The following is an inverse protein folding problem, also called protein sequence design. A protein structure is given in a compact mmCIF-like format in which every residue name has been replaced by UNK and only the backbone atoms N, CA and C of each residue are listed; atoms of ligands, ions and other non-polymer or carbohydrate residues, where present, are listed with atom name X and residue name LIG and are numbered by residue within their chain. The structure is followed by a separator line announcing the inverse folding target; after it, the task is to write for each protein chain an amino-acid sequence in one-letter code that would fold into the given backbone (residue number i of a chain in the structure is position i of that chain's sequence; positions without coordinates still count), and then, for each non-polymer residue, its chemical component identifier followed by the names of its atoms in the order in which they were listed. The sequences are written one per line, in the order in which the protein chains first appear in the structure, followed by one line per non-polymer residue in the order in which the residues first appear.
data_IF_849035598137
#
_entry.id   IF_849035598137
#
_cell.length_a   1.000
_cell.length_b   1.000
_cell.length_c   1.000
_cell.angle_alpha   90.00
_cell.angle_beta   90.00
_cell.angle_gamma   90.00
#
_symmetry.space_group_name_H-M   'P 1'
#
loop_
_entity.id
_entity.type
_entity.pdbx_description
1 polymer ?
#
# COMPACT_ATOMS: atom_id res chain seq x y z
N UNK A 1 -13.16 -1.01 24.86
CA UNK A 1 -11.93 -0.47 24.15
C UNK A 1 -11.70 -1.26 23.05
N UNK A 2 -12.08 -1.26 21.81
CA UNK A 2 -11.69 -1.63 20.91
C UNK A 2 -10.04 -1.22 20.12
N UNK A 3 -8.97 -1.64 20.30
CA UNK A 3 -7.88 -1.29 19.79
C UNK A 3 -7.91 -0.94 18.38
N UNK A 4 -8.09 0.25 18.02
CA UNK A 4 -7.81 0.83 16.87
C UNK A 4 -6.02 0.78 16.20
N UNK A 5 -6.59 -0.49 15.81
CA UNK A 5 -4.65 -0.81 15.36
C UNK A 5 -3.95 0.18 14.25
N UNK A 6 -4.44 1.75 14.01
CA UNK A 6 -3.39 2.18 13.31
C UNK A 6 -2.22 2.53 13.28
N UNK A 7 -1.29 2.11 12.45
CA UNK A 7 0.15 2.09 12.80
C UNK A 7 0.84 3.31 12.67
N UNK A 8 1.72 3.99 12.78
CA UNK A 8 2.59 4.65 12.40
C UNK A 8 2.64 5.15 10.92
N UNK A 9 2.47 3.70 10.36
CA UNK A 9 3.11 3.52 8.62
C UNK A 9 1.85 4.13 7.57
N UNK A 10 0.52 4.10 8.44
CA UNK A 10 -0.87 4.21 8.24
C UNK A 10 -0.69 5.68 8.18
N UNK A 11 -0.36 6.20 9.41
CA UNK A 11 -0.40 7.51 9.30
C UNK A 11 0.37 8.45 8.65
N UNK A 12 1.81 7.78 8.43
CA UNK A 12 2.97 8.61 7.61
C UNK A 12 2.35 8.68 6.18
N UNK A 13 1.56 7.00 5.56
CA UNK A 13 1.66 6.98 4.17
C UNK A 13 0.48 8.28 3.87
N UNK A 14 -1.06 8.08 4.42
CA UNK A 14 -2.08 8.82 4.53
C UNK A 14 -1.59 10.96 4.54
N UNK A 15 -0.80 11.27 5.28
CA UNK A 15 -0.23 11.95 5.48
C UNK A 15 0.89 12.79 5.04
N UNK A 16 1.53 12.15 3.76
CA UNK A 16 2.37 12.46 3.23
C UNK A 16 3.89 12.34 3.53
N UNK A 17 4.31 11.86 4.99
CA UNK A 17 5.77 12.00 5.70
C UNK A 17 6.61 11.30 5.14
N UNK A 18 7.23 11.23 4.20
CA UNK A 18 8.24 10.53 3.36
C UNK A 18 9.22 9.65 4.26
N UNK A 19 9.48 10.65 5.33
CA UNK A 19 11.04 10.65 5.82
C UNK A 19 10.78 9.35 6.84
N UNK A 20 9.42 9.28 7.91
CA UNK A 20 8.55 8.10 8.89
C UNK A 20 8.41 6.93 8.08
N UNK A 21 7.59 7.11 6.37
CA UNK A 21 7.42 6.36 5.71
C UNK A 21 8.80 5.44 5.27
N UNK A 22 10.25 6.22 5.02
CA UNK A 22 11.27 6.17 4.44
C UNK A 22 11.79 4.55 5.83
N UNK A 23 11.89 5.01 7.35
CA UNK A 23 12.18 4.91 8.35
C UNK A 23 11.83 3.46 8.46
N UNK A 24 10.70 3.53 8.80
CA UNK A 24 9.64 2.70 9.17
C UNK A 24 9.67 1.43 8.32
N UNK A 25 9.94 1.68 6.47
CA UNK A 25 10.11 0.28 5.88
C UNK A 25 11.26 0.19 5.62
N UNK A 26 12.68 0.85 5.93
CA UNK A 26 14.27 0.16 6.36
C UNK A 26 14.29 -0.31 7.82
N UNK A 27 13.51 0.02 8.53
CA UNK A 27 14.48 -0.27 9.97
C UNK A 27 12.92 -1.28 11.35
N UNK A 28 11.67 -1.14 10.51
CA UNK A 28 10.30 -1.41 11.33
C UNK A 28 10.50 -3.20 10.71
N UNK A 29 9.74 -4.40 11.46
CA UNK A 29 9.67 -5.56 10.95
C UNK A 29 8.67 -5.53 9.72
N UNK A 30 9.29 -6.52 8.35
CA UNK A 30 8.43 -6.37 6.87
C UNK A 30 7.28 -6.85 7.27
N UNK A 31 6.39 -7.38 8.57
CA UNK A 31 4.82 -7.75 8.45
C UNK A 31 4.38 -6.29 8.75
N UNK A 32 4.95 -5.51 9.00
CA UNK A 32 3.89 -3.93 9.36
C UNK A 32 3.61 -3.48 7.80
N UNK A 33 4.10 -3.70 6.95
CA UNK A 33 4.17 -2.78 5.13
C UNK A 33 2.54 -3.32 4.90
N UNK A 34 2.09 -4.41 5.24
CA UNK A 34 1.16 -5.24 4.87
C UNK A 34 -0.15 -5.43 6.09
N UNK A 35 0.33 -4.89 7.54
CA UNK A 35 -1.05 -4.49 8.28
C UNK A 35 -2.13 -4.15 7.46
N UNK A 36 -3.08 -4.23 8.15
CA UNK A 36 -4.63 -3.54 7.94
C UNK A 36 -4.82 -2.41 8.92
N UNK A 37 -5.87 -1.56 9.06
CA UNK A 37 -6.28 -0.79 10.28
C UNK A 37 -7.50 -1.29 10.20
N UNK A 38 -7.81 -1.69 11.55
CA UNK A 38 -9.27 -2.28 12.25
C UNK A 38 -10.64 -1.67 11.55
N UNK A 39 -10.47 -0.23 11.13
CA UNK A 39 -11.52 0.75 10.60
C UNK A 39 -12.33 0.74 9.82
N UNK A 40 -10.97 0.34 8.61
CA UNK A 40 -11.48 0.28 7.32
C UNK A 40 -10.27 -0.59 6.32
N UNK A 41 -10.23 -1.53 7.55
CA UNK A 41 -9.20 -2.64 7.01
C UNK A 41 -8.30 -2.21 5.61
N UNK A 42 -8.13 -1.01 6.03
CA UNK A 42 -6.81 -0.88 4.68
C UNK A 42 -5.33 -0.43 5.23
N UNK A 43 -4.62 -0.88 4.64
CA UNK A 43 -3.05 -0.99 4.60
C UNK A 43 -2.83 0.19 4.63
N UNK A 44 -1.43 0.81 4.57
CA UNK A 44 -0.62 1.56 4.67
C UNK A 44 -0.40 2.21 2.82
N UNK A 45 -0.94 1.26 1.65
CA UNK A 45 -0.98 1.36 0.20
C UNK A 45 -2.05 2.04 0.41
N UNK A 46 -3.24 1.65 0.94
CA UNK A 46 -4.64 1.97 0.57
C UNK A 46 -4.67 3.63 0.65
N UNK A 47 -3.97 4.13 2.32
CA UNK A 47 -3.96 5.45 2.63
C UNK A 47 -3.14 6.21 2.04
N UNK A 48 -2.00 5.85 1.32
CA UNK A 48 -1.17 6.48 0.28
C UNK A 48 -2.17 7.07 -1.06
N UNK A 49 -2.57 6.01 -1.43
CA UNK A 49 -3.17 5.99 -2.86
C UNK A 49 -5.11 6.97 -2.97
N UNK A 50 -5.31 6.65 -1.67
CA UNK A 50 -6.48 7.82 -1.61
C UNK A 50 -6.22 9.02 -1.41
N UNK A 51 -4.51 9.31 -0.58
CA UNK A 51 -3.83 10.53 -0.23
C UNK A 51 -3.53 11.39 -1.07
N UNK A 52 -3.47 10.54 -2.69
CA UNK A 52 -2.64 10.95 -3.90
C UNK A 52 -1.07 10.84 -3.58
N UNK A 53 -0.76 10.19 -2.69
CA UNK A 53 1.03 10.49 -1.98
C UNK A 53 1.62 9.58 -2.69
N UNK A 54 1.91 9.51 -4.54
CA UNK A 54 2.77 8.97 -5.08
C UNK A 54 3.80 8.32 -4.67
N UNK A 55 4.84 8.74 -4.37
CA UNK A 55 6.25 8.98 -3.72
C UNK A 55 5.97 7.73 -2.77
N UNK A 56 5.06 7.98 -2.01
CA UNK A 56 4.89 6.93 -0.77
C UNK A 56 4.21 5.62 -1.24
N UNK A 57 3.41 5.81 -2.43
CA UNK A 57 3.04 3.96 -2.71
C UNK A 57 4.78 3.72 -3.29
N UNK A 58 5.35 4.36 -4.28
CA UNK A 58 6.37 3.73 -5.06
C UNK A 58 7.33 3.26 -4.06
N UNK A 59 7.33 4.05 -3.01
CA UNK A 59 8.19 3.10 -1.55
C UNK A 59 7.97 1.92 -1.02
N UNK A 60 6.40 1.95 -0.64
CA UNK A 60 5.71 0.79 -0.11
C UNK A 60 5.57 -0.69 -1.60
N UNK A 61 5.56 -0.16 -2.57
CA UNK A 61 5.59 -1.35 -3.47
C UNK A 61 7.15 -1.82 -3.35
N UNK A 62 8.21 -0.32 -3.28
CA UNK A 62 9.55 -1.28 -3.33
C UNK A 62 9.41 -1.66 -2.20
N UNK A 63 8.85 -1.90 -1.34
CA UNK A 63 9.20 -2.20 0.29
C UNK A 63 8.53 -3.67 0.23
N UNK A 64 7.71 -4.18 -1.43
CA UNK A 64 6.96 -5.47 -0.92
C UNK A 64 5.51 -5.65 -0.67
N UNK A 65 4.52 -4.72 -0.46
CA UNK A 65 3.94 -4.02 -0.36
C UNK A 65 3.17 -5.01 -1.39
N UNK A 66 1.74 -6.29 -0.62
CA UNK A 66 0.74 -6.57 -1.67
C UNK A 66 -0.41 -5.50 -2.20
N UNK A 67 -0.67 -5.97 -3.35
CA UNK A 67 -1.31 -4.63 -4.18
C UNK A 67 -2.66 -5.38 -4.22
N UNK A 68 -3.01 -6.75 -3.60
CA UNK A 68 -4.22 -7.10 -3.89
C UNK A 68 -4.78 -7.23 -2.71
N UNK A 69 -4.27 -7.44 -1.45
CA UNK A 69 -5.04 -6.98 -0.53
C UNK A 69 -6.42 -5.64 -0.52
N UNK A 70 -7.32 -6.30 -0.32
CA UNK A 70 -8.98 -5.62 -0.12
C UNK A 70 -9.12 -5.14 0.48
N UNK A 71 -9.49 -3.57 1.12
CA UNK A 71 -9.99 -2.68 2.30
C UNK A 71 -11.84 -3.60 2.39
N UNK A 72 -12.36 -3.09 3.72
CA UNK A 72 -13.61 -3.48 4.09
C UNK A 72 -14.88 -3.26 2.94
N UNK A 73 -14.49 -2.05 2.14
CA UNK A 73 -15.58 -2.23 0.81
C UNK A 73 -15.14 -3.04 -0.42
N UNK A 74 -14.41 -3.82 -0.31
CA UNK A 74 -13.32 -4.54 -1.48
C UNK A 74 -12.75 -3.99 -2.30
N UNK A 75 -12.25 -2.45 -1.61
CA UNK A 75 -11.54 -1.66 -3.02
C UNK A 75 -9.54 -2.39 -2.48
N UNK A 76 -8.67 -2.19 -3.73
CA UNK A 76 -7.80 -2.23 -3.53
C UNK A 76 -6.95 -1.20 -3.79
N UNK A 77 -6.16 -0.48 -3.48
CA UNK A 77 -5.06 0.56 -3.44
C UNK A 77 -5.25 1.26 -4.95
N UNK A 78 -4.98 0.43 -5.91
CA UNK A 78 -5.36 0.98 -7.47
C UNK A 78 -6.85 0.93 -7.31
N UNK A 79 -7.63 0.53 -6.71
CA UNK A 79 -8.84 1.58 -6.94
C UNK A 79 -9.21 2.72 -6.53
N UNK A 80 -8.47 2.93 -5.24
CA UNK A 80 -8.48 3.91 -4.29
C UNK A 80 -7.48 5.17 -5.01
N UNK A 81 -6.96 4.87 -6.15
CA UNK A 81 -6.01 5.83 -6.55
C UNK A 81 -6.68 6.20 -7.62
N UNK A 82 -7.25 5.03 -8.55
CA UNK A 82 -8.71 5.48 -9.41
C UNK A 82 -9.66 6.52 -8.86
N UNK A 83 -10.30 5.98 -8.17
CA UNK A 83 -11.70 6.71 -7.21
C UNK A 83 -11.19 8.10 -6.79
N UNK A 84 -9.75 8.50 -6.23
CA UNK A 84 -8.33 9.37 -6.27
C UNK A 84 -8.78 10.21 -7.58
N UNK A 85 -9.10 10.03 -8.77
CA UNK A 85 -8.75 10.49 -10.05
C UNK A 85 -6.81 10.82 -10.36
N UNK A 86 -6.44 9.45 -9.57
CA UNK A 86 -4.95 9.38 -9.96
C UNK A 86 -4.68 8.29 -10.81
N UNK A 87 -5.30 8.35 -12.07
CA UNK A 87 -4.93 7.58 -13.26
C UNK A 87 -3.69 6.78 -13.34
N UNK A 88 -2.71 7.97 -13.36
CA UNK A 88 -1.56 7.58 -13.52
C UNK A 88 -0.80 6.09 -12.48
N UNK A 89 -1.11 7.05 -11.06
CA UNK A 89 -0.93 5.80 -9.92
C UNK A 89 -1.61 4.78 -10.03
N UNK A 90 -3.13 4.44 -10.44
CA UNK A 90 -3.73 3.79 -10.47
C UNK A 90 -3.20 2.53 -12.03
N UNK A 91 -2.68 3.12 -12.87
CA UNK A 91 -1.73 2.61 -13.92
C UNK A 91 -0.60 2.03 -14.05
N UNK A 92 0.01 2.68 -12.79
CA UNK A 92 1.27 2.20 -12.43
C UNK A 92 1.22 1.11 -10.92
N UNK A 93 0.03 0.96 -10.33
CA UNK A 93 -0.34 -0.27 -9.51
C UNK A 93 -0.69 -1.47 -10.37
N UNK A 94 -1.48 -1.21 -11.53
CA UNK A 94 -1.57 -2.10 -12.51
C UNK A 94 -0.87 -2.94 -13.18
N UNK A 95 0.05 -2.32 -13.83
CA UNK A 95 1.55 -3.08 -14.11
C UNK A 95 2.31 -3.66 -12.80
N UNK A 96 2.27 -2.87 -11.90
CA UNK A 96 3.21 -3.57 -10.44
C UNK A 96 2.52 -5.10 -10.13
N UNK A 97 1.33 -5.16 -10.39
CA UNK A 97 0.29 -6.67 -10.02
C UNK A 97 0.63 -7.47 -11.23
N UNK A 98 0.45 -6.84 -12.29
CA UNK A 98 0.73 -8.18 -13.25
C UNK A 98 2.58 -8.76 -13.51
N UNK A 99 3.40 -7.95 -13.37
CA UNK A 99 4.50 -8.24 -12.89
C UNK A 99 5.24 -9.08 -11.94
N UNK A 100 4.62 -8.97 -10.81
CA UNK A 100 4.44 -9.99 -9.61
C UNK A 100 3.73 -11.22 -9.80
N UNK A 101 2.65 -11.09 -10.99
CA UNK A 101 2.30 -12.63 -11.42
C UNK A 101 2.98 -13.49 -12.49
N UNK A 102 4.21 -12.46 -13.55
CA UNK A 102 5.25 -12.90 -14.04
C UNK A 102 6.11 -13.68 -13.51
N UNK A 103 7.03 -13.23 -12.26
CA UNK A 103 8.34 -13.51 -11.87
C UNK A 103 7.72 -15.24 -10.81
N UNK A 104 6.37 -15.39 -10.47
CA UNK A 104 6.56 -16.89 -9.93
C UNK A 104 6.04 -18.16 -10.80
N UNK A 105 5.87 -17.12 -12.23
CA UNK A 105 5.47 -18.39 -13.16
C UNK A 105 6.67 -18.75 -13.71
N UNK A 106 7.81 -18.22 -13.64
CA UNK A 106 9.16 -18.13 -14.42
C UNK A 106 10.35 -19.16 -13.38
N UNK A 107 9.93 -18.99 -12.33
CA UNK A 107 10.80 -19.90 -11.07
C UNK A 107 9.94 -20.91 -10.94
N UNK A 108 9.13 -21.75 -11.87
CA UNK A 108 8.85 -22.85 -11.24
C UNK A 108 9.05 -23.66 -12.52
N UNK A 109 10.07 -23.78 -13.18
CA UNK A 109 10.65 -24.53 -14.49
C UNK A 109 12.27 -25.01 -14.16
#
# INVERSE_FOLDING_TARGET
MGDLLMTALHHGARCGHKDIVRYLISYAPNSIINMIDNESGQTALHKAAAGRQRSICYMLVAGGANLNIQDNDGRTARMLASNADDFELAFYLENQEQFQLIDFRSNNN
#
